data_IF_176174880599
#
_entry.id   IF_176174880599
#
_cell.length_a   1.000
_cell.length_b   1.000
_cell.length_c   1.000
_cell.angle_alpha   90.00
_cell.angle_beta   90.00
_cell.angle_gamma   90.00
#
_symmetry.space_group_name_H-M   'P 1'
#
loop_
_entity.id
_entity.type
_entity.pdbx_description
1 polymer ?
#
# COMPACT_ATOMS: atom_id res chain seq x y z
N UNK A 1 -4.33 9.67 -9.98
CA UNK A 1 -5.10 8.62 -10.14
C UNK A 1 -6.20 8.41 -11.47
N UNK A 2 -6.38 7.40 -12.12
CA UNK A 2 -7.64 7.57 -12.76
C UNK A 2 -7.58 7.83 -14.63
N UNK A 3 -6.67 8.96 -14.32
CA UNK A 3 -6.02 9.34 -15.69
C UNK A 3 -5.31 7.34 -16.74
N UNK A 4 -5.84 7.96 -18.35
CA UNK A 4 -5.33 6.90 -18.93
C UNK A 4 -4.82 7.10 -20.29
N UNK A 5 -3.69 7.07 -20.14
CA UNK A 5 -2.74 6.65 -21.61
C UNK A 5 -2.60 5.65 -22.62
N UNK A 6 -2.37 5.59 -23.89
CA UNK A 6 -2.62 4.60 -24.70
C UNK A 6 -0.69 4.47 -25.07
N UNK A 7 -0.58 3.63 -25.43
CA UNK A 7 0.65 2.68 -25.74
C UNK A 7 0.48 2.04 -26.86
N UNK A 8 0.41 2.66 -28.26
CA UNK A 8 0.05 1.94 -29.48
C UNK A 8 -1.25 1.19 -29.33
N UNK A 9 -1.82 0.04 -29.34
CA UNK A 9 -3.05 -1.02 -29.28
C UNK A 9 -3.53 -0.88 -27.59
N UNK A 10 -2.62 -0.77 -26.78
CA UNK A 10 -2.85 -0.73 -24.88
C UNK A 10 -2.96 0.24 -24.38
N UNK A 11 -4.12 0.47 -23.70
CA UNK A 11 -4.68 1.29 -22.35
C UNK A 11 -3.77 0.86 -21.52
N UNK A 12 -3.42 2.19 -20.34
CA UNK A 12 -2.68 1.79 -19.69
C UNK A 12 -3.88 3.01 -18.27
N UNK A 13 -3.61 2.68 -17.15
CA UNK A 13 -3.98 3.57 -16.29
C UNK A 13 -3.62 3.11 -14.84
N UNK A 14 -3.32 3.97 -14.30
CA UNK A 14 -3.50 4.19 -12.57
C UNK A 14 -3.92 4.01 -11.66
N UNK A 15 -4.36 3.45 -10.56
CA UNK A 15 -5.06 3.31 -9.53
C UNK A 15 -4.56 3.16 -8.40
N UNK A 16 -5.22 4.01 -7.34
CA UNK A 16 -4.23 3.86 -5.49
C UNK A 16 -4.25 2.70 -5.66
N UNK A 17 -3.04 1.79 -4.96
CA UNK A 17 -2.80 0.68 -3.97
C UNK A 17 -2.36 1.05 -3.07
N UNK A 18 -3.00 1.86 -2.25
CA UNK A 18 -2.88 1.96 -0.37
C UNK A 18 -1.87 2.09 0.50
N UNK A 19 -0.60 1.53 -0.53
CA UNK A 19 1.03 1.86 0.26
C UNK A 19 1.27 2.32 0.78
N UNK A 20 1.86 3.38 -0.10
CA UNK A 20 2.48 4.79 0.42
C UNK A 20 2.33 5.42 -0.50
N UNK A 21 1.66 7.10 0.05
CA UNK A 21 1.71 8.37 -1.06
C UNK A 21 2.03 8.08 -2.19
N UNK A 22 1.82 8.16 -3.34
CA UNK A 22 1.97 8.19 -4.86
C UNK A 22 1.82 6.38 -5.01
N UNK A 23 1.85 5.28 -4.23
CA UNK A 23 1.86 4.31 -4.72
C UNK A 23 0.39 3.82 -5.55
N UNK A 24 0.86 2.91 -6.84
CA UNK A 24 -0.12 2.72 -7.62
C UNK A 24 -0.19 1.47 -7.95
N UNK A 25 -1.67 0.90 -8.58
CA UNK A 25 -1.55 -0.26 -9.31
C UNK A 25 -1.84 0.24 -10.73
N UNK A 26 -1.02 -0.80 -11.71
CA UNK A 26 -1.26 -0.62 -13.42
C UNK A 26 -2.20 -1.17 -13.68
N UNK A 27 -2.98 -0.60 -14.35
CA UNK A 27 -3.87 -1.30 -14.96
C UNK A 27 -3.76 -0.99 -16.66
N UNK A 28 -3.81 -2.30 -17.29
CA UNK A 28 -3.76 -2.56 -18.70
C UNK A 28 -4.68 -3.31 -19.14
N UNK A 29 -4.98 -2.91 -20.05
CA UNK A 29 -5.87 -3.44 -21.18
C UNK A 29 -5.39 -3.16 -23.09
N UNK A 30 -6.01 -4.74 -23.48
CA UNK A 30 -5.56 -4.99 -24.78
C UNK A 30 -6.61 -5.85 -24.81
N UNK A 31 -6.76 -5.90 -26.18
CA UNK A 31 -7.38 -7.52 -26.43
C UNK A 31 -8.67 -7.80 -26.33
N UNK A 32 -9.11 -7.04 -26.05
CA UNK A 32 -10.62 -7.23 -24.78
C UNK A 32 -10.22 -7.84 -23.04
N UNK A 33 -8.96 -7.54 -23.02
CA UNK A 33 -8.43 -8.42 -21.24
C UNK A 33 -8.12 -7.14 -20.71
N UNK A 34 -8.26 -6.98 -19.56
CA UNK A 34 -7.71 -6.80 -18.39
C UNK A 34 -7.18 -7.35 -17.74
N UNK A 35 -5.87 -6.47 -17.54
CA UNK A 35 -4.52 -6.94 -16.47
C UNK A 35 -4.49 -6.13 -15.85
N UNK A 36 -4.06 -6.08 -14.18
CA UNK A 36 -3.70 -5.58 -13.31
C UNK A 36 -2.78 -5.71 -12.19
N UNK A 37 -1.54 -5.41 -12.30
CA UNK A 37 -0.68 -5.28 -11.70
C UNK A 37 -0.52 -4.69 -10.30
N UNK A 38 -0.60 -5.36 -9.43
CA UNK A 38 -0.89 -4.57 -7.69
C UNK A 38 0.49 -3.38 -7.32
N UNK A 39 1.39 -3.97 -8.07
CA UNK A 39 2.77 -3.43 -6.95
C UNK A 39 2.65 -4.31 -5.17
N UNK A 40 3.39 -3.22 -4.54
CA UNK A 40 2.89 -3.23 -3.41
C UNK A 40 1.67 -2.54 -2.87
N UNK A 41 0.72 -3.25 -2.15
CA UNK A 41 -0.24 -2.74 -1.62
C UNK A 41 -0.38 -3.02 -0.58
N UNK A 42 -1.45 -1.80 0.33
CA UNK A 42 -2.33 -2.28 1.32
C UNK A 42 -3.64 -1.92 1.68
N UNK A 43 -4.75 -2.57 2.05
CA UNK A 43 -5.91 -2.75 2.09
C UNK A 43 -6.48 -2.05 2.90
N UNK A 44 -5.67 -1.77 4.10
CA UNK A 44 -5.96 -1.11 5.60
C UNK A 44 -5.88 0.46 4.91
N UNK A 45 -7.09 1.29 5.40
CA UNK A 45 -6.87 2.17 5.34
C UNK A 45 -5.99 2.94 6.00
N UNK A 46 -4.97 4.23 5.30
CA UNK A 46 -3.60 5.19 5.47
C UNK A 46 -4.15 6.06 5.54
N UNK A 47 -3.52 6.72 6.75
CA UNK A 47 -4.34 8.16 6.62
C UNK A 47 -2.96 9.16 5.46
N UNK A 48 -2.23 8.42 5.40
CA UNK A 48 -0.92 9.47 4.53
C UNK A 48 -1.14 9.17 3.22
N UNK A 49 -2.12 8.18 2.65
CA UNK A 49 -1.85 7.87 1.39
C UNK A 49 -3.39 7.73 0.75
N UNK A 50 -3.46 7.74 -0.47
CA UNK A 50 -5.28 7.77 -1.44
C UNK A 50 -5.27 6.09 -0.65
N UNK A 51 -6.43 5.01 -0.06
CA UNK A 51 -6.90 3.98 0.17
C UNK A 51 -6.91 2.84 -1.18
N UNK A 52 -6.60 1.65 -1.18
CA UNK A 52 -6.53 1.05 -1.90
C UNK A 52 -7.84 0.93 -2.87
N UNK A 53 -8.04 1.10 -4.04
CA UNK A 53 -9.16 1.14 -4.99
C UNK A 53 -8.92 -0.55 -5.34
N UNK A 54 -10.30 -1.40 -5.06
CA UNK A 54 -10.45 -2.37 -6.22
C UNK A 54 -10.55 -2.47 -7.51
N UNK A 55 -9.75 -3.04 -8.58
CA UNK A 55 -9.64 -2.66 -9.83
C UNK A 55 -10.31 -3.88 -10.66
N UNK A 56 -11.39 -4.07 -10.93
CA UNK A 56 -12.08 -5.53 -12.07
C UNK A 56 -11.31 -5.27 -13.31
N UNK A 57 -10.87 -6.60 -13.28
CA UNK A 57 -10.06 -7.63 -13.94
C UNK A 57 -10.01 -8.63 -14.54
N UNK A 58 -9.26 -9.37 -15.75
CA UNK A 58 -9.70 -10.32 -15.87
C UNK A 58 -8.38 -11.42 -14.78
N UNK A 59 -7.13 -10.26 -15.20
CA UNK A 59 -5.73 -11.39 -14.42
C UNK A 59 -5.41 -10.02 -13.71
N UNK A 60 -5.00 -10.51 -12.38
CA UNK A 60 -4.31 -9.88 -11.05
C UNK A 60 -3.28 -10.50 -10.52
N UNK A 61 -1.89 -9.47 -10.89
CA UNK A 61 -0.25 -9.61 -10.72
C UNK A 61 -0.42 -9.11 -9.22
N UNK A 62 -0.52 -9.70 -8.46
CA UNK A 62 0.00 -9.55 -7.01
C UNK A 62 0.98 -10.09 -6.30
N UNK A 63 1.54 -9.19 -5.49
CA UNK A 63 2.83 -9.18 -4.73
C UNK A 63 2.32 -10.43 -3.63
N UNK A 64 3.25 -11.00 -2.92
CA UNK A 64 2.51 -12.03 -1.64
C UNK A 64 3.53 -12.03 -1.02
N UNK A 65 4.50 -11.24 -0.21
CA UNK A 65 5.22 -10.70 0.78
C UNK A 65 4.79 -11.27 2.24
N UNK A 66 3.75 -10.75 2.77
CA UNK A 66 3.01 -11.60 3.63
C UNK A 66 1.70 -12.04 3.64
N UNK A 67 1.90 -12.84 2.35
CA UNK A 67 0.55 -13.60 2.01
C UNK A 67 0.76 -14.73 2.78
N UNK A 68 1.03 -15.27 3.82
CA UNK A 68 1.12 -16.41 4.89
C UNK A 68 0.11 -15.94 5.91
N UNK A 69 -0.74 -16.91 6.46
CA UNK A 69 -1.19 -16.42 7.81
C UNK A 69 -0.70 -16.57 8.94
N UNK A 70 0.63 -16.31 8.76
CA UNK A 70 1.45 -16.44 10.30
C UNK A 70 1.46 -14.94 10.45
N UNK A 71 1.41 -14.26 9.44
CA UNK A 71 1.65 -12.68 9.78
C UNK A 71 0.45 -12.38 10.06
N UNK A 72 0.73 -11.44 11.33
CA UNK A 72 -0.60 -11.16 12.17
C UNK A 72 -0.67 -9.25 12.59
N UNK A 73 -0.84 -8.62 12.22
CA UNK A 73 -0.71 -7.01 12.09
C UNK A 73 -1.70 -6.57 13.32
N UNK A 74 -0.94 -6.28 14.53
CA UNK A 74 -1.25 -5.01 15.70
C UNK A 74 -2.38 -3.84 15.15
N UNK A 75 -3.34 -3.57 15.93
CA UNK A 75 -3.99 -2.07 14.97
C UNK A 75 -3.24 -1.27 14.91
N UNK A 76 -2.85 -0.27 14.20
CA UNK A 76 -1.91 0.82 14.00
C UNK A 76 -1.94 2.02 15.18
N UNK A 77 -2.87 2.18 15.75
CA UNK A 77 -3.34 3.12 16.63
C UNK A 77 -2.78 2.53 18.15
N UNK A 78 -2.58 1.25 18.20
CA UNK A 78 -1.73 0.85 19.78
C UNK A 78 -0.49 0.71 18.94
N UNK A 79 -0.01 0.11 18.18
CA UNK A 79 1.16 0.38 17.87
C UNK A 79 2.02 1.96 18.10
N UNK A 80 0.86 2.82 17.24
CA UNK A 80 1.33 4.57 17.43
C UNK A 80 1.52 4.43 18.94
N UNK A 81 0.96 4.37 19.77
CA UNK A 81 0.88 4.21 21.23
C UNK A 81 1.91 3.72 22.00
N UNK A 82 2.53 2.46 21.88
CA UNK A 82 3.42 1.81 22.14
C UNK A 82 4.74 2.49 21.50
N UNK A 83 4.86 3.42 20.48
CA UNK A 83 6.08 4.26 20.13
C UNK A 83 6.17 5.20 20.76
N UNK A 84 4.73 6.17 21.02
CA UNK A 84 4.86 6.87 22.29
C UNK A 84 5.40 7.18 23.48
N UNK A 85 4.76 5.90 24.13
CA UNK A 85 4.93 5.41 25.19
C UNK A 85 6.67 4.91 25.24
N UNK A 86 7.26 4.50 24.29
CA UNK A 86 8.54 4.18 24.53
C UNK A 86 9.52 5.36 24.53
N UNK A 87 9.08 6.21 23.67
CA UNK A 87 9.67 7.27 23.01
C UNK A 87 10.14 8.25 24.57
N UNK A 88 8.57 8.03 25.58
CA UNK A 88 8.56 9.09 26.45
C UNK A 88 9.17 8.32 27.85
N UNK A 89 9.74 7.08 27.99
CA UNK A 89 10.34 6.50 28.75
C UNK A 89 11.88 6.48 28.51
N UNK A 90 12.43 6.73 27.02
CA UNK A 90 13.77 7.00 26.72
C UNK A 90 14.25 8.64 27.43
N UNK A 91 12.72 9.20 27.11
CA UNK A 91 13.59 10.84 27.61
C UNK A 91 13.08 11.16 29.11
N UNK A 92 12.26 10.47 29.86
CA UNK A 92 12.89 9.93 31.21
C UNK A 92 13.74 9.71 31.78
N UNK A 93 14.42 8.82 31.52
CA UNK A 93 15.51 8.31 31.46
C UNK A 93 17.11 9.00 31.08
N UNK A 94 16.94 10.11 30.24
CA UNK A 94 17.89 11.27 29.45
C UNK A 94 18.27 10.40 28.56
N UNK A 95 17.74 8.80 27.72
CA UNK A 95 18.38 8.38 26.59
C UNK A 95 17.72 8.93 25.43
N UNK A 96 18.60 8.80 24.07
CA UNK A 96 17.78 9.07 22.51
C UNK A 96 16.64 8.47 22.08
N UNK A 97 15.66 8.51 21.47
CA UNK A 97 14.91 7.41 21.09
C UNK A 97 15.02 7.31 19.41
N UNK A 98 15.86 6.44 18.68
CA UNK A 98 15.76 6.44 17.02
C UNK A 98 14.81 5.51 16.89
N UNK A 99 13.82 6.18 15.80
CA UNK A 99 12.82 5.33 15.30
C UNK A 99 13.62 5.23 13.93
N UNK A 100 13.70 4.17 12.86
CA UNK A 100 13.18 3.57 11.86
C UNK A 100 12.03 3.12 10.58
N UNK A 101 11.58 4.27 9.99
CA UNK A 101 10.36 3.60 8.96
C UNK A 101 11.04 4.05 7.48
#
# INVERSE_FOLDING_TARGET
YGDAFQLGAVRVSLHPAGHVLGSAQVRIEADDQIWVASGDYKRQPDPTCAPFEPVACDTFITEATFGLPIYRWPNTNDVARDIVDWRDECAMRGETAILYC
#
